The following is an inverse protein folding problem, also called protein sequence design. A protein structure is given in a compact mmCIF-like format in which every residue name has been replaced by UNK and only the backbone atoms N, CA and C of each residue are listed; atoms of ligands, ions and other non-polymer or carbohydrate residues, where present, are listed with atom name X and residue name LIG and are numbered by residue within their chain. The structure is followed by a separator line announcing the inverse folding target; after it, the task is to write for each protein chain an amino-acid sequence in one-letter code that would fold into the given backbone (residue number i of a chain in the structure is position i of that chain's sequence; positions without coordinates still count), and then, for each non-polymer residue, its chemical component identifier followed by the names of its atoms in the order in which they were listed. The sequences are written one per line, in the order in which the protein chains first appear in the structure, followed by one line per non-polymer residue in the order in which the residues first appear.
data_IF_931591127391
#
_entry.id   IF_931591127391
#
_cell.length_a   1.000
_cell.length_b   1.000
_cell.length_c   1.000
_cell.angle_alpha   90.00
_cell.angle_beta   90.00
_cell.angle_gamma   90.00
#
_symmetry.space_group_name_H-M   'P 1'
#
loop_
_entity.id
_entity.type
_entity.pdbx_description
1 polymer ?
#
# COMPACT_ATOMS: atom_id res chain seq x y z
N UNK A 1 -14.29 -28.99 -35.40
CA UNK A 1 -13.87 -29.33 -34.02
C UNK A 1 -12.36 -28.70 -33.49
N UNK A 2 -12.72 -27.20 -34.50
CA UNK A 2 -11.12 -26.40 -34.28
C UNK A 2 -10.98 -25.83 -33.08
N UNK A 3 -12.20 -25.36 -32.58
CA UNK A 3 -12.02 -23.91 -31.43
C UNK A 3 -11.12 -24.82 -29.80
N UNK A 4 -11.12 -25.85 -29.86
CA UNK A 4 -10.71 -26.62 -28.56
C UNK A 4 -9.09 -26.75 -28.43
N UNK A 5 -8.90 -26.69 -29.55
CA UNK A 5 -6.62 -26.60 -29.73
C UNK A 5 -6.42 -25.03 -29.76
N UNK A 6 -6.92 -24.33 -30.19
CA UNK A 6 -6.44 -23.15 -29.96
C UNK A 6 -5.77 -22.24 -29.21
N UNK A 7 -4.52 -22.46 -28.89
CA UNK A 7 -3.63 -21.52 -27.83
C UNK A 7 -4.07 -20.33 -27.46
N UNK A 8 -4.03 -20.03 -26.13
CA UNK A 8 -3.96 -18.75 -25.92
C UNK A 8 -3.52 -17.55 -26.26
N UNK A 9 -4.25 -16.69 -27.26
CA UNK A 9 -2.98 -15.44 -28.02
C UNK A 9 -1.65 -14.62 -26.99
N UNK A 10 -0.54 -14.56 -27.16
CA UNK A 10 0.28 -14.25 -26.24
C UNK A 10 -0.04 -13.08 -25.53
N UNK A 11 -0.75 -11.91 -25.85
CA UNK A 11 -1.42 -10.91 -25.03
C UNK A 11 -2.50 -11.49 -24.14
N UNK A 12 -2.80 -12.46 -23.94
CA UNK A 12 -3.87 -12.88 -23.39
C UNK A 12 -3.40 -14.01 -22.45
N UNK A 13 -2.03 -14.63 -22.20
CA UNK A 13 -1.24 -14.79 -21.68
C UNK A 13 -0.73 -13.67 -20.72
N UNK A 14 0.47 -13.39 -21.12
CA UNK A 14 0.99 -12.10 -20.80
C UNK A 14 0.13 -11.01 -19.28
N UNK A 15 -1.13 -10.72 -20.39
CA UNK A 15 -1.94 -9.75 -19.61
C UNK A 15 -2.49 -10.57 -17.93
N UNK A 16 -2.87 -12.03 -18.34
CA UNK A 16 -3.41 -12.25 -17.05
C UNK A 16 -2.21 -12.83 -15.96
N UNK A 17 -0.96 -13.14 -16.31
CA UNK A 17 0.75 -12.71 -15.65
C UNK A 17 0.36 -11.69 -14.79
N UNK A 18 0.48 -10.56 -15.85
CA UNK A 18 1.03 -9.35 -15.35
C UNK A 18 -0.15 -8.55 -14.26
N UNK A 19 -1.36 -9.02 -14.38
CA UNK A 19 -2.28 -8.69 -13.08
C UNK A 19 -2.40 -9.72 -12.15
N UNK A 20 -1.79 -11.05 -11.86
CA UNK A 20 -1.59 -11.50 -11.25
C UNK A 20 -0.38 -11.48 -10.38
N UNK A 21 0.88 -10.98 -11.21
CA UNK A 21 1.91 -9.91 -10.57
C UNK A 21 1.22 -9.46 -9.87
N UNK A 22 0.90 -8.48 -10.56
CA UNK A 22 0.79 -6.72 -9.51
C UNK A 22 -0.38 -6.54 -8.27
N UNK A 23 -1.37 -7.94 -8.45
CA UNK A 23 -2.06 -8.54 -7.08
C UNK A 23 -1.48 -8.71 -6.01
N UNK A 24 -0.39 -9.97 -6.53
CA UNK A 24 0.61 -10.46 -5.49
C UNK A 24 0.93 -9.12 -4.37
N UNK A 25 1.77 -8.27 -5.35
CA UNK A 25 2.19 -6.60 -4.90
C UNK A 25 1.43 -5.78 -4.31
N UNK A 26 0.05 -6.05 -4.87
CA UNK A 26 -1.15 -5.09 -4.04
C UNK A 26 -1.26 -5.95 -2.66
N UNK A 27 -1.19 -6.93 -2.39
CA UNK A 27 -1.68 -7.83 -1.03
C UNK A 27 -0.42 -7.94 -0.38
N UNK A 28 0.92 -7.98 -0.79
CA UNK A 28 2.02 -7.34 0.21
C UNK A 28 1.74 -6.02 0.48
N UNK A 29 2.13 -5.17 -0.03
CA UNK A 29 1.77 -3.61 0.13
C UNK A 29 1.29 -3.46 0.96
N UNK A 30 -0.41 -3.86 0.27
CA UNK A 30 -1.80 -3.64 1.62
C UNK A 30 -1.59 -4.32 2.88
N UNK A 31 -1.17 -5.97 2.92
CA UNK A 31 -1.56 -6.35 4.47
C UNK A 31 -0.19 -6.36 5.22
N UNK A 32 0.84 -6.11 4.56
CA UNK A 32 2.15 -6.20 5.35
C UNK A 32 2.70 -4.86 5.66
N UNK A 33 2.30 -3.74 4.54
CA UNK A 33 3.38 -2.33 4.46
C UNK A 33 1.98 -1.64 5.35
N UNK A 34 0.50 -1.49 5.02
CA UNK A 34 -0.12 -0.65 5.40
C UNK A 34 -1.59 -0.91 6.60
N UNK A 35 -1.47 -2.46 6.52
CA UNK A 35 -2.26 -3.13 7.77
C UNK A 35 -1.67 -3.28 9.08
N UNK A 36 -1.04 -4.48 8.41
CA UNK A 36 0.05 -4.87 9.64
C UNK A 36 1.45 -3.59 9.88
N UNK A 37 1.43 -3.25 9.35
CA UNK A 37 2.81 -2.31 8.86
C UNK A 37 4.14 -3.25 10.01
N UNK A 38 4.33 -4.20 8.98
CA UNK A 38 5.31 -4.91 9.65
C UNK A 38 6.56 -5.08 9.23
N UNK A 39 6.54 -4.06 7.90
CA UNK A 39 7.61 -3.38 7.34
C UNK A 39 7.20 -3.01 6.06
N UNK A 40 8.20 -2.07 5.08
CA UNK A 40 8.02 -0.83 4.42
C UNK A 40 9.38 -1.68 3.02
N UNK A 41 8.84 -1.15 2.50
CA UNK A 41 9.56 -1.74 1.00
C UNK A 41 11.23 -1.87 1.54
N UNK A 42 11.68 -0.48 2.09
CA UNK A 42 12.97 -0.18 2.48
C UNK A 42 13.22 -0.34 3.76
N UNK A 43 13.07 -0.85 4.58
CA UNK A 43 12.99 -1.01 6.56
C UNK A 43 14.59 -1.62 6.78
N UNK A 44 15.11 -2.61 5.71
CA UNK A 44 16.80 -2.74 5.65
C UNK A 44 17.57 -1.86 5.15
N UNK A 45 17.46 -0.56 4.58
CA UNK A 45 17.81 0.23 4.79
C UNK A 45 19.03 1.22 5.82
N UNK A 46 19.56 0.92 5.79
CA UNK A 46 20.53 1.48 6.68
C UNK A 46 20.25 3.06 7.35
N UNK A 47 20.27 3.26 8.61
CA UNK A 47 20.00 4.79 9.63
C UNK A 47 21.10 5.94 9.04
N UNK A 48 20.28 7.16 8.80
CA UNK A 48 19.14 7.49 9.30
C UNK A 48 17.74 7.13 8.06
N UNK A 49 18.65 6.96 6.90
CA UNK A 49 17.35 6.73 5.58
C UNK A 49 16.63 5.58 5.98
N UNK A 50 16.75 4.81 6.90
CA UNK A 50 15.97 3.54 7.28
C UNK A 50 14.97 3.82 7.94
N UNK A 51 15.09 4.85 8.93
CA UNK A 51 14.33 5.13 10.46
C UNK A 51 13.52 6.08 9.75
N UNK A 52 13.91 6.74 8.59
CA UNK A 52 12.84 8.01 7.84
C UNK A 52 11.16 7.48 7.52
N UNK A 53 10.39 7.35 8.78
CA UNK A 53 9.02 7.14 8.30
C UNK A 53 8.18 7.91 6.81
N UNK A 54 8.63 9.07 6.59
CA UNK A 54 8.41 9.91 5.16
C UNK A 54 9.13 9.04 4.03
N UNK A 55 9.80 8.84 3.91
CA UNK A 55 10.82 7.81 2.84
C UNK A 55 10.14 6.83 2.88
N UNK A 56 9.95 5.73 3.44
CA UNK A 56 9.19 4.61 3.80
C UNK A 56 7.96 4.48 3.28
N UNK A 57 7.26 5.50 3.86
CA UNK A 57 5.73 5.69 3.01
C UNK A 57 6.15 6.15 1.48
N UNK A 58 6.66 6.73 1.18
CA UNK A 58 6.91 7.52 -0.20
C UNK A 58 7.46 6.90 -1.15
N UNK A 59 8.19 5.44 -0.55
CA UNK A 59 8.82 4.32 -1.42
C UNK A 59 7.91 3.30 -1.55
N UNK A 60 6.99 3.03 -0.59
CA UNK A 60 5.66 1.79 -0.73
C UNK A 60 4.81 2.66 -1.43
N UNK A 61 4.56 4.18 -1.56
CA UNK A 61 3.87 4.80 -2.62
C UNK A 61 4.21 4.55 -3.95
N UNK A 62 5.66 4.62 -4.03
CA UNK A 62 5.95 4.87 -5.49
C UNK A 62 6.36 2.87 -6.31
N UNK A 63 6.35 2.13 -5.24
CA UNK A 63 6.35 0.63 -5.20
C UNK A 63 4.42 0.06 -5.81
N UNK A 64 3.78 0.87 -4.98
CA UNK A 64 2.23 1.10 -5.43
C UNK A 64 2.19 1.36 -7.00
N UNK A 65 2.47 2.32 -7.07
CA UNK A 65 2.41 3.14 -8.29
C UNK A 65 2.93 1.91 -9.77
N UNK A 66 4.09 1.49 -9.44
CA UNK A 66 4.58 0.43 -10.41
C UNK A 66 3.50 -0.71 -10.43
N UNK A 67 3.01 -1.49 -9.18
CA UNK A 67 2.26 -2.19 -9.66
C UNK A 67 0.77 -1.99 -10.39
N UNK A 68 0.60 -0.57 -10.03
CA UNK A 68 -0.48 -0.01 -11.35
C UNK A 68 0.01 -0.01 -12.58
N UNK A 69 1.26 0.23 -12.87
CA UNK A 69 1.81 0.25 -14.02
C UNK A 69 1.71 -0.92 -15.23
N UNK A 70 1.78 -2.06 -13.65
CA UNK A 70 2.09 -3.62 -14.36
C UNK A 70 0.70 -3.59 -14.86
N UNK A 71 -0.26 -3.12 -13.34
CA UNK A 71 -2.16 -3.91 -13.65
C UNK A 71 -2.70 -3.26 -15.23
N UNK A 72 -2.38 -2.13 -15.40
CA UNK A 72 -2.52 -0.87 -16.65
C UNK A 72 -2.04 -1.85 -18.00
N UNK A 73 -0.53 -2.03 -17.96
CA UNK A 73 -0.19 -2.54 -18.85
C UNK A 73 -0.77 -4.27 -19.35
N UNK A 74 -1.29 -4.93 -18.38
CA UNK A 74 -1.83 -6.04 -18.73
C UNK A 74 -3.31 -6.11 -19.01
N UNK A 75 -4.24 -4.73 -18.54
CA UNK A 75 -5.14 -4.79 -18.63
C UNK A 75 -5.28 -4.63 -20.38
N UNK A 76 -4.18 -3.33 -20.88
CA UNK A 76 -4.27 -2.83 -22.33
C UNK A 76 -3.81 -4.35 -23.00
N UNK A 77 -2.80 -5.02 -22.68
CA UNK A 77 -2.61 -6.46 -23.56
C UNK A 77 -4.37 -7.24 -23.49
N UNK A 78 -4.88 -7.54 -22.85
CA UNK A 78 -6.32 -7.97 -22.73
C UNK A 78 -7.08 -7.55 -23.29
N UNK A 79 -7.10 -5.74 -23.60
CA UNK A 79 -7.98 -4.84 -24.55
C UNK A 79 -7.62 -5.17 -26.18
N UNK A 80 -6.62 -5.51 -26.25
CA UNK A 80 -5.76 -5.50 -27.60
C UNK A 80 -5.59 -6.92 -27.86
N UNK A 81 -5.96 -7.47 -27.12
CA UNK A 81 -6.31 -9.35 -27.56
C UNK A 81 -7.60 -9.37 -27.96
N UNK A 82 -8.56 -8.78 -27.18
CA UNK A 82 -9.67 -8.96 -27.45
C UNK A 82 -10.50 -8.24 -28.93
N UNK A 83 -9.87 -6.94 -29.12
CA UNK A 83 -10.08 -6.21 -30.34
C UNK A 83 -9.40 -6.90 -31.30
N UNK A 84 -8.61 -7.83 -31.19
CA UNK A 84 -7.77 -8.29 -32.16
C UNK A 84 -8.77 -9.79 -32.57
N UNK A 85 -9.75 -10.00 -31.90
CA UNK A 85 -10.74 -11.49 -32.45
C UNK A 85 -9.90 -12.66 -31.30
N UNK A 86 -9.19 -12.29 -30.14
CA UNK A 86 -8.52 -13.34 -29.49
C UNK A 86 -9.70 -13.77 -28.79
N UNK A 87 -9.31 -15.68 -28.00
CA UNK A 87 -10.47 -15.73 -27.44
C UNK A 87 -10.28 -15.35 -26.28
N UNK A 88 -11.55 -15.20 -25.52
CA UNK A 88 -11.40 -14.16 -24.05
C UNK A 88 -10.89 -15.32 -22.85
N UNK A 89 -10.59 -16.80 -23.34
CA UNK A 89 -9.94 -17.76 -22.06
C UNK A 89 -11.00 -18.16 -21.32
N UNK A 90 -10.93 -19.66 -20.86
CA UNK A 90 -11.97 -19.89 -19.44
C UNK A 90 -11.22 -19.50 -18.30
N UNK A 91 -12.53 -20.01 -17.49
CA UNK A 91 -11.98 -19.39 -16.28
C UNK A 91 -11.36 -19.85 -15.31
N UNK A 92 -10.68 -21.43 -15.80
CA UNK A 92 -9.58 -21.85 -15.30
C UNK A 92 -8.57 -21.73 -15.98
N UNK A 93 -8.27 -21.03 -17.13
CA UNK A 93 -6.83 -20.60 -17.57
C UNK A 93 -6.53 -19.00 -17.09
N UNK A 94 -7.54 -18.34 -16.72
CA UNK A 94 -7.37 -16.79 -16.54
C UNK A 94 -6.77 -17.14 -14.71
N UNK A 95 -7.45 -18.05 -14.14
CA UNK A 95 -6.96 -18.38 -12.67
C UNK A 95 -5.68 -18.98 -12.72
N UNK A 96 -5.61 -19.78 -13.41
CA UNK A 96 -4.01 -20.37 -13.53
C UNK A 96 -2.81 -19.12 -13.89
N UNK A 97 -3.18 -18.50 -14.74
CA UNK A 97 -2.13 -17.07 -15.42
C UNK A 97 -2.27 -16.45 -13.77
N UNK A 98 -3.30 -15.85 -13.00
CA UNK A 98 -3.30 -15.25 -12.68
C UNK A 98 -2.46 -15.61 -11.06
N UNK A 99 -2.77 -16.93 -10.72
CA UNK A 99 -2.20 -17.36 -9.82
C UNK A 99 -0.70 -17.30 -9.91
N UNK A 100 -0.18 -17.57 -10.88
CA UNK A 100 1.18 -18.06 -11.77
C UNK A 100 1.99 -16.81 -11.68
N UNK A 101 1.41 -15.77 -11.69
CA UNK A 101 2.02 -14.10 -11.51
C UNK A 101 1.82 -14.15 -9.65
N UNK A 102 0.80 -14.23 -9.82
CA UNK A 102 1.12 -13.83 -7.66
C UNK A 102 1.99 -14.45 -7.41
N UNK A 103 2.13 -15.33 -7.85
CA UNK A 103 3.24 -16.87 -6.89
C UNK A 103 4.44 -15.99 -7.01
N UNK A 104 4.79 -16.13 -8.36
CA UNK A 104 5.83 -14.91 -9.01
C UNK A 104 6.67 -14.22 -8.46
N UNK A 105 5.52 -13.37 -8.25
CA UNK A 105 5.78 -11.79 -7.26
C UNK A 105 6.44 -12.14 -5.61
N UNK A 106 5.71 -13.12 -5.57
CA UNK A 106 6.37 -13.59 -4.20
C UNK A 106 7.54 -14.53 -3.76
N UNK A 107 7.94 -15.39 -4.73
CA UNK A 107 9.22 -15.73 -4.90
C UNK A 107 10.11 -14.52 -5.66
N UNK A 108 10.00 -13.50 -6.22
CA UNK A 108 10.89 -12.67 -6.22
C UNK A 108 11.06 -11.44 -5.15
N UNK A 109 10.25 -11.43 -4.32
CA UNK A 109 10.07 -10.73 -3.31
C UNK A 109 10.89 -11.36 -2.03
N UNK A 110 10.68 -12.69 -1.80
CA UNK A 110 11.05 -13.40 -1.18
C UNK A 110 13.05 -13.65 -1.21
N UNK A 111 13.23 -13.95 -2.56
CA UNK A 111 14.53 -14.55 -3.23
C UNK A 111 15.27 -12.82 -3.73
N UNK A 112 15.05 -12.28 -4.50
CA UNK A 112 15.28 -10.59 -4.57
C UNK A 112 14.98 -10.14 -3.60
N UNK A 113 14.46 -9.32 -3.26
CA UNK A 113 14.27 -8.47 -2.40
C UNK A 113 14.92 -8.73 -0.67
N UNK A 114 13.93 -9.40 0.14
CA UNK A 114 14.57 -10.23 1.44
C UNK A 114 15.70 -11.35 1.51
N UNK A 115 16.28 -11.99 0.49
CA UNK A 115 17.24 -12.52 0.73
C UNK A 115 18.96 -12.42 -0.04
N UNK A 116 18.40 -11.90 -1.55
CA UNK A 116 19.66 -11.55 -1.83
C UNK A 116 19.77 -9.82 -1.33
N UNK A 117 19.33 -8.83 -1.42
CA UNK A 117 18.93 -7.55 -1.64
C UNK A 117 19.17 -7.03 -0.05
N UNK A 118 18.47 -7.65 0.42
CA UNK A 118 17.84 -7.53 2.12
C UNK A 118 17.30 -6.25 2.63
N UNK A 119 15.95 -6.02 1.36
CA UNK A 119 15.69 -4.16 1.21
C UNK A 119 14.76 -4.57 2.46
N UNK A 120 14.39 -5.66 3.32
CA UNK A 120 13.24 -5.91 4.05
C UNK A 120 12.85 -7.35 4.31
N UNK A 121 12.48 -7.82 5.30
CA UNK A 121 12.06 -8.76 6.03
C UNK A 121 10.46 -9.49 6.13
N UNK A 122 9.75 -10.18 5.84
CA UNK A 122 8.19 -10.21 6.46
C UNK A 122 7.80 -9.64 7.95
N UNK A 123 8.92 -9.81 8.67
CA UNK A 123 8.68 -9.60 9.93
C UNK A 123 9.75 -8.70 10.54
N UNK A 124 10.02 -7.56 10.66
CA UNK A 124 11.22 -6.55 10.78
C UNK A 124 11.80 -7.30 12.18
N UNK A 125 11.21 -7.70 13.40
CA UNK A 125 11.23 -7.28 14.80
C UNK A 125 10.52 -8.98 15.52
N UNK A 126 11.05 -9.66 14.36
CA UNK A 126 11.03 -11.18 14.84
C UNK A 126 12.14 -11.69 15.19
N UNK A 127 12.08 -12.43 16.29
CA UNK A 127 13.77 -13.33 16.85
C UNK A 127 13.85 -14.25 15.84
N UNK A 128 12.68 -14.64 14.75
CA UNK A 128 12.71 -15.63 13.96
C UNK A 128 12.35 -15.17 12.28
N UNK A 129 13.21 -13.90 11.93
CA UNK A 129 12.32 -13.37 10.62
C UNK A 129 12.63 -14.13 9.17
N UNK A 130 13.93 -15.48 9.32
CA UNK A 130 13.85 -16.15 8.50
C UNK A 130 12.40 -17.33 8.17
N UNK A 131 11.97 -17.43 9.31
CA UNK A 131 11.23 -18.30 9.79
C UNK A 131 9.32 -17.64 9.01
N UNK A 132 9.59 -16.56 8.69
CA UNK A 132 8.40 -15.74 8.92
C UNK A 132 8.37 -15.53 7.13
N UNK A 133 9.26 -14.96 6.32
CA UNK A 133 10.11 -15.09 4.95
C UNK A 133 9.30 -16.54 4.89
N UNK A 134 9.82 -17.71 4.96
CA UNK A 134 9.52 -18.87 4.27
C UNK A 134 7.68 -19.13 4.46
N UNK A 135 7.40 -19.24 5.58
CA UNK A 135 5.86 -18.99 5.41
C UNK A 135 5.15 -18.29 4.39
N UNK A 136 5.69 -17.25 4.57
CA UNK A 136 4.99 -16.43 3.62
C UNK A 136 5.11 -16.67 2.59
N UNK A 137 6.30 -17.02 1.78
CA UNK A 137 6.71 -18.00 0.35
C UNK A 137 6.19 -18.98 0.68
N UNK A 138 6.05 -20.22 1.02
CA UNK A 138 5.42 -21.16 0.88
C UNK A 138 3.71 -21.30 0.69
N UNK A 139 3.02 -20.18 1.71
CA UNK A 139 1.72 -19.67 1.97
C UNK A 139 1.23 -18.88 0.44
N UNK A 140 1.77 -18.18 0.18
CA UNK A 140 0.99 -16.64 -0.55
C UNK A 140 2.82 -16.94 -2.57
N UNK A 141 3.64 -17.49 -2.16
CA UNK A 141 4.17 -18.11 -3.27
C UNK A 141 3.80 -19.26 -4.04
N UNK A 142 4.51 -20.45 -3.07
CA UNK A 142 4.67 -22.40 -3.36
C UNK A 142 3.45 -22.45 -3.64
N UNK A 143 2.01 -22.53 -2.82
CA UNK A 143 0.89 -22.99 -2.96
C UNK A 143 0.08 -22.32 -3.97
N UNK A 144 -0.11 -20.93 -4.92
CA UNK A 144 -0.64 -20.55 -5.75
C UNK A 144 0.22 -21.22 -6.72
N UNK A 145 1.58 -21.38 -7.19
CA UNK A 145 2.51 -21.99 -8.19
C UNK A 145 1.98 -23.29 -8.48
N UNK A 146 1.61 -23.92 -7.05
CA UNK A 146 1.01 -25.28 -7.15
C UNK A 146 -0.27 -25.42 -7.77
N UNK A 147 -1.38 -24.58 -7.43
CA UNK A 147 -2.14 -24.76 -7.53
C UNK A 147 -2.69 -24.40 -9.11
N UNK A 148 -1.54 -24.04 -9.63
CA UNK A 148 -2.31 -23.54 -11.34
C UNK A 148 -2.07 -25.03 -12.02
N UNK A 149 -1.23 -25.97 -11.07
CA UNK A 149 -1.14 -27.81 -12.16
C UNK A 149 -2.32 -28.32 -11.83
N UNK A 150 -2.67 -28.42 -10.92
CA UNK A 150 -3.90 -28.88 -9.91
C UNK A 150 -4.98 -28.11 -10.57
N UNK A 151 -5.37 -27.50 -10.50
CA UNK A 151 -6.71 -26.94 -11.11
C UNK A 151 -7.26 -27.67 -12.46
N UNK A 152 -8.15 -27.92 -12.27
CA UNK A 152 -8.95 -28.92 -13.83
C UNK A 152 -9.30 -27.86 -14.57
N UNK A 153 -8.86 -28.48 -15.95
CA UNK A 153 -8.98 -27.67 -17.66
C UNK A 153 -10.97 -28.08 -17.35
N UNK A 154 -11.48 -27.21 -16.46
CA UNK A 154 -13.14 -26.94 -16.83
C UNK A 154 -13.67 -25.90 -17.83
N UNK A 155 -14.19 -26.06 -18.69
CA UNK A 155 -14.62 -25.21 -19.99
C UNK A 155 -15.93 -24.57 -19.71
N UNK A 156 -15.95 -23.51 -19.78
CA UNK A 156 -17.30 -22.28 -19.45
C UNK A 156 -16.58 -20.85 -20.28
N UNK A 157 -17.30 -19.66 -20.52
CA UNK A 157 -16.94 -18.31 -20.75
C UNK A 157 -16.34 -17.83 -19.42
N UNK A 158 -15.42 -17.49 -19.07
CA UNK A 158 -15.18 -16.44 -17.95
C UNK A 158 -15.08 -15.34 -17.56
N UNK A 159 -16.41 -14.96 -17.68
CA UNK A 159 -17.31 -13.62 -17.77
C UNK A 159 -16.84 -13.77 -16.04
N UNK A 160 -17.29 -14.26 -15.03
CA UNK A 160 -16.95 -13.91 -13.33
C UNK A 160 -15.45 -13.40 -13.14
N UNK A 161 -14.51 -14.47 -13.61
CA UNK A 161 -12.91 -14.67 -12.90
C UNK A 161 -12.49 -13.31 -13.53
N UNK A 162 -12.75 -13.01 -14.97
CA UNK A 162 -12.35 -11.60 -15.27
C UNK A 162 -12.40 -10.30 -14.91
N UNK A 163 -14.10 -10.69 -14.32
CA UNK A 163 -14.60 -9.36 -14.22
C UNK A 163 -14.07 -9.37 -12.40
N UNK A 164 -14.25 -10.19 -11.62
CA UNK A 164 -13.26 -10.12 -10.15
C UNK A 164 -11.99 -9.75 -10.23
N UNK A 165 -11.23 -10.50 -10.96
CA UNK A 165 -9.80 -10.01 -10.66
C UNK A 165 -9.50 -8.64 -10.88
N UNK A 166 -10.12 -8.08 -12.38
CA UNK A 166 -10.05 -6.77 -12.83
C UNK A 166 -10.57 -5.68 -11.81
N UNK A 167 -11.74 -5.93 -11.15
CA UNK A 167 -12.42 -5.50 -10.05
C UNK A 167 -11.26 -5.10 -8.68
N UNK A 168 -11.04 -6.43 -8.38
CA UNK A 168 -9.98 -6.25 -7.24
C UNK A 168 -8.97 -5.71 -7.45
N UNK A 169 -8.20 -5.69 -8.85
CA UNK A 169 -7.16 -4.53 -8.98
C UNK A 169 -7.29 -3.10 -9.05
N UNK A 170 -8.81 -3.00 -9.48
CA UNK A 170 -9.07 -1.37 -9.94
C UNK A 170 -9.61 -1.07 -8.24
N UNK A 171 -10.27 -2.21 -7.28
CA UNK A 171 -10.92 -1.71 -5.84
C UNK A 171 -9.38 -1.68 -4.57
N UNK A 172 -8.61 -2.97 -5.10
CA UNK A 172 -7.49 -2.81 -4.25
C UNK A 172 -6.68 -1.55 -4.02
N UNK A 173 -6.34 -0.68 -5.67
CA UNK A 173 -5.96 0.27 -5.98
C UNK A 173 -6.77 1.36 -4.83
N UNK A 174 -8.54 1.78 -5.61
CA UNK A 174 -8.98 2.71 -4.48
C UNK A 174 -8.63 2.32 -3.29
N UNK A 175 -8.84 1.61 -2.61
CA UNK A 175 -8.74 1.31 -1.15
C UNK A 175 -7.31 2.19 -0.68
N UNK A 176 -6.31 1.53 -1.08
CA UNK A 176 -5.18 2.49 -0.86
C UNK A 176 -4.88 3.51 -1.18
N UNK A 177 -5.71 4.54 -2.09
CA UNK A 177 -6.28 6.05 -1.76
C UNK A 177 -7.38 6.24 -1.27
N UNK A 178 -7.86 5.41 -0.72
CA UNK A 178 -9.18 5.81 0.00
C UNK A 178 -9.54 6.01 1.39
N UNK A 179 -8.56 4.90 2.16
CA UNK A 179 -7.72 5.11 3.66
C UNK A 179 -9.11 6.26 4.15
N UNK A 180 -8.60 7.60 3.63
CA UNK A 180 -9.39 8.62 4.44
C UNK A 180 -10.80 8.99 4.32
N UNK A 181 -11.50 8.02 3.75
CA UNK A 181 -13.17 8.54 3.74
C UNK A 181 -13.64 7.42 4.21
N UNK A 182 -13.27 6.84 5.31
CA UNK A 182 -13.82 5.98 5.98
C UNK A 182 -14.40 6.53 7.60
N UNK A 183 -12.93 6.99 7.98
CA UNK A 183 -12.94 7.39 9.20
C UNK A 183 -13.65 8.66 9.84
N UNK A 184 -14.33 9.22 8.58
CA UNK A 184 -14.94 10.88 9.14
C UNK A 184 -13.86 11.56 9.74
N UNK A 185 -12.53 11.37 9.30
CA UNK A 185 -11.40 12.14 9.91
C UNK A 185 -11.83 13.35 10.32
N UNK A 186 -11.93 13.96 11.73
CA UNK A 186 -12.04 15.18 11.96
C UNK A 186 -10.90 16.20 11.79
N UNK A 187 -9.62 15.42 11.40
CA UNK A 187 -8.48 16.20 11.94
C UNK A 187 -7.76 15.84 10.76
N UNK A 188 -6.95 16.60 10.16
CA UNK A 188 -5.46 16.32 9.48
C UNK A 188 -4.29 16.20 9.93
N UNK A 189 -3.75 15.35 9.48
CA UNK A 189 -1.86 15.11 9.76
C UNK A 189 -1.12 15.79 8.66
N UNK A 190 -0.43 17.13 9.25
CA UNK A 190 0.65 17.56 8.43
C UNK A 190 1.90 17.45 8.93
N UNK A 191 2.76 16.94 7.97
CA UNK A 191 4.25 16.88 8.20
C UNK A 191 5.11 18.30 7.67
N UNK A 192 5.68 18.37 8.38
CA UNK A 192 5.96 20.25 7.99
C UNK A 192 7.97 19.33 7.77
N UNK A 193 8.43 20.16 6.23
CA UNK A 193 9.91 19.77 6.19
C UNK A 193 10.85 19.79 7.49
N UNK A 194 11.44 19.04 7.45
CA UNK A 194 13.03 19.06 8.60
C UNK A 194 13.77 20.40 8.61
N UNK A 195 13.87 20.58 9.46
CA UNK A 195 14.38 22.26 9.65
C UNK A 195 13.53 23.60 9.54
N UNK A 196 12.58 23.44 9.38
CA UNK A 196 11.63 24.98 9.19
C UNK A 196 11.17 25.25 11.07
N UNK A 197 11.37 26.87 10.91
CA UNK A 197 11.06 27.28 11.99
C UNK A 197 9.66 27.00 12.70
N UNK A 198 9.37 26.64 13.98
CA UNK A 198 8.10 26.72 14.41
C UNK A 198 7.48 27.97 14.00
N UNK A 199 7.66 29.13 14.69
CA UNK A 199 6.94 30.70 13.98
C UNK A 199 6.37 30.69 11.73
N UNK A 200 7.06 29.56 11.38
CA UNK A 200 7.08 29.12 9.89
C UNK A 200 5.82 28.30 9.78
N UNK A 201 6.29 27.12 10.81
CA UNK A 201 4.86 26.06 10.70
C UNK A 201 3.82 26.72 10.92
N UNK A 202 3.76 27.42 12.32
CA UNK A 202 2.48 28.21 12.90
C UNK A 202 1.67 29.09 11.53
N UNK A 203 2.39 29.67 11.25
CA UNK A 203 1.63 30.56 9.90
C UNK A 203 1.38 29.85 8.87
N UNK A 204 2.36 28.75 8.28
CA UNK A 204 1.48 27.89 7.17
C UNK A 204 0.07 27.53 7.61
N UNK A 205 0.00 26.73 9.12
CA UNK A 205 -1.24 26.65 9.41
C UNK A 205 -2.30 27.93 9.58
N UNK A 206 -2.06 28.63 9.86
CA UNK A 206 -2.66 29.74 10.05
C UNK A 206 -3.41 30.29 8.61
N UNK A 207 -2.53 30.45 7.66
CA UNK A 207 -2.95 30.93 6.24
C UNK A 207 -3.69 29.48 5.76
N UNK A 208 -3.78 28.78 6.04
CA UNK A 208 -4.88 27.24 5.76
C UNK A 208 -5.92 27.20 6.70
N UNK A 209 -5.90 28.35 7.03
CA UNK A 209 -7.71 28.35 7.96
C UNK A 209 -7.57 27.31 9.15
N UNK A 210 -6.94 26.55 9.14
CA UNK A 210 -6.55 25.01 9.90
C UNK A 210 -6.35 25.64 11.68
N UNK A 211 -6.50 24.62 12.54
CA UNK A 211 -6.37 24.99 14.16
C UNK A 211 -5.69 23.76 14.90
N UNK A 212 -4.81 24.25 15.08
CA UNK A 212 -3.94 23.02 15.65
C UNK A 212 -4.30 21.94 17.22
N UNK A 213 -4.36 20.88 17.03
CA UNK A 213 -5.20 20.45 17.89
C UNK A 213 -3.85 19.45 18.80
N UNK A 214 -2.80 19.04 17.97
CA UNK A 214 -1.75 17.97 18.33
C UNK A 214 -0.68 18.51 17.78
N UNK A 215 0.29 18.17 18.69
CA UNK A 215 2.24 18.09 18.08
C UNK A 215 2.70 16.93 18.59
N UNK A 216 3.25 16.19 17.71
CA UNK A 216 4.53 14.72 18.15
C UNK A 216 5.52 15.34 18.22
N UNK A 217 6.34 14.16 19.20
CA UNK A 217 7.72 14.50 19.98
C UNK A 217 8.37 15.14 19.15
N UNK A 218 8.57 14.81 17.73
CA UNK A 218 9.34 15.26 16.83
C UNK A 218 9.46 17.14 16.61
N UNK A 219 8.25 17.53 17.05
CA UNK A 219 7.46 18.63 16.67
C UNK A 219 7.54 19.07 15.58
N UNK A 220 7.74 18.04 14.14
CA UNK A 220 7.39 18.59 12.98
C UNK A 220 5.90 17.80 12.11
N UNK A 221 5.40 16.75 13.04
CA UNK A 221 3.86 16.40 12.99
C UNK A 221 2.94 16.88 13.67
N UNK A 222 1.89 17.75 12.65
CA UNK A 222 1.04 18.11 13.71
C UNK A 222 -0.65 17.70 13.40
N UNK A 223 -1.23 17.75 14.28
CA UNK A 223 -2.81 17.38 13.84
C UNK A 223 -3.17 18.43 14.18
N UNK A 224 -3.83 19.07 12.36
CA UNK A 224 -5.01 20.16 12.77
C UNK A 224 -6.41 19.80 12.61
N UNK A 225 -7.30 20.68 12.10
CA UNK A 225 -8.72 20.03 11.99
C UNK A 225 -9.15 19.89 10.20
N UNK A 226 -9.87 19.70 9.88
CA UNK A 226 -10.02 19.48 8.39
C UNK A 226 -9.80 20.41 7.37
N UNK A 227 -8.66 20.41 6.90
CA UNK A 227 -7.96 21.10 5.72
C UNK A 227 -8.90 21.42 4.97
N UNK A 228 -9.02 22.37 3.90
CA UNK A 228 -10.06 22.60 2.66
C UNK A 228 -9.13 22.56 1.46
N UNK A 229 -9.32 22.38 0.40
CA UNK A 229 -8.76 22.18 -0.74
C UNK A 229 -7.33 23.77 -0.73
N UNK A 230 -8.00 24.92 -0.65
CA UNK A 230 -7.20 26.10 -0.57
C UNK A 230 -6.17 25.84 0.36
N UNK A 231 -6.75 25.36 1.36
CA UNK A 231 -5.52 25.49 2.90
C UNK A 231 -4.29 24.09 2.67
N UNK A 232 -4.66 23.27 1.79
CA UNK A 232 -3.80 21.98 1.02
C UNK A 232 -2.86 22.69 0.56
N UNK A 233 -3.52 23.19 -0.95
CA UNK A 233 -2.47 23.76 -1.73
C UNK A 233 -1.33 25.00 -0.77
N UNK A 234 -1.87 25.55 0.07
CA UNK A 234 -1.10 26.68 0.70
C UNK A 234 0.15 25.84 1.87
N UNK A 235 -0.60 24.77 2.87
CA UNK A 235 0.69 24.24 3.30
C UNK A 235 1.59 23.16 2.55
N UNK A 236 1.30 22.77 0.96
CA UNK A 236 2.37 22.48 0.11
C UNK A 236 3.12 23.43 -0.13
N UNK A 237 2.74 24.76 -0.74
CA UNK A 237 3.68 25.66 -1.24
C UNK A 237 4.96 26.08 -0.45
N UNK A 238 4.14 25.98 1.33
CA UNK A 238 5.08 26.28 2.54
C UNK A 238 5.90 25.23 3.05
N UNK A 239 6.21 24.14 2.22
CA UNK A 239 6.56 22.90 2.80
C UNK A 239 6.29 21.68 3.33
N UNK A 240 4.80 21.99 3.87
CA UNK A 240 3.88 21.19 4.45
C UNK A 240 3.40 19.93 3.89
N UNK A 241 3.11 18.85 4.23
CA UNK A 241 2.86 17.93 3.64
C UNK A 241 1.04 17.23 4.46
N UNK A 242 -0.37 17.64 3.87
CA UNK A 242 -1.08 17.03 4.51
C UNK A 242 -1.33 15.91 4.21
N UNK A 243 -1.07 14.42 5.23
CA UNK A 243 -1.32 13.01 5.14
C UNK A 243 -2.54 12.48 5.70
N UNK A 244 -3.51 12.94 6.02
CA UNK A 244 -4.83 12.29 5.87
C UNK A 244 -5.68 12.51 5.61
N UNK A 245 -6.08 13.74 4.41
CA UNK A 245 -7.46 14.44 3.78
C UNK A 245 -7.63 14.27 2.53
N UNK A 246 -6.29 13.84 1.54
CA UNK A 246 -6.78 13.95 0.62
C UNK A 246 -6.98 12.88 -0.19
N UNK A 247 -8.09 12.88 -1.04
CA UNK A 247 -8.78 11.86 -2.17
C UNK A 247 -8.04 11.51 -2.88
N UNK A 248 -7.04 12.10 -3.46
CA UNK A 248 -6.22 11.30 -4.36
C UNK A 248 -4.53 11.46 -4.48
N UNK A 249 -4.05 12.00 -3.39
CA UNK A 249 -2.83 11.32 -3.24
C UNK A 249 -2.34 11.65 -1.35
N UNK A 250 -1.81 10.40 -1.07
CA UNK A 250 -1.82 10.16 -0.01
C UNK A 250 -2.33 10.42 1.46
N UNK A 251 -3.15 9.23 1.64
CA UNK A 251 -3.90 8.75 2.65
C UNK A 251 -3.53 7.66 3.27
N UNK A 252 -2.66 7.69 3.97
CA UNK A 252 -1.99 6.35 4.74
C UNK A 252 -1.88 6.72 6.80
N UNK A 253 -2.21 8.03 7.06
CA UNK A 253 -1.81 8.10 8.25
C UNK A 253 -3.21 8.91 9.18
N UNK A 254 -4.22 8.60 8.54
CA UNK A 254 -5.43 8.75 9.37
C UNK A 254 -5.85 8.20 11.05
N UNK A 255 -5.18 7.03 11.64
CA UNK A 255 -5.84 6.46 12.31
C UNK A 255 -5.84 6.77 13.95
N UNK A 256 -4.84 7.94 13.88
CA UNK A 256 -4.77 8.63 15.77
C UNK A 256 -6.31 9.22 16.08
N UNK A 257 -6.99 8.57 16.80
CA UNK A 257 -8.10 9.46 17.62
C UNK A 257 -7.37 10.22 18.77
N UNK A 258 -6.93 11.40 18.87
CA UNK A 258 -6.84 12.49 19.56
C UNK A 258 -7.36 12.64 20.87
N UNK A 259 -8.73 11.23 21.05
CA UNK A 259 -9.72 11.67 22.13
C UNK A 259 -8.80 10.72 23.17
N UNK A 260 -8.04 10.20 23.25
CA UNK A 260 -7.60 9.33 23.93
C UNK A 260 -6.69 9.35 25.90
N UNK A 261 -5.66 11.21 25.16
CA UNK A 261 -4.75 11.19 25.49
C UNK A 261 -4.64 12.48 26.42
N UNK A 262 -6.10 12.71 26.73
CA UNK A 262 -5.86 13.90 28.17
C UNK A 262 -6.20 13.77 29.09
N UNK A 263 -5.73 12.39 30.34
CA UNK A 263 -5.97 11.99 31.24
C UNK A 263 -4.52 11.60 32.06
N UNK A 264 -4.09 12.35 31.90
CA UNK A 264 -2.61 12.51 33.07
C UNK A 264 -1.83 13.49 33.26
N UNK A 265 -2.39 14.33 33.74
CA UNK A 265 -2.13 15.69 34.79
C UNK A 265 -2.70 16.30 35.86
N UNK A 266 -2.97 15.50 36.72
CA UNK A 266 -3.04 16.52 37.93
C UNK A 266 -3.24 15.42 39.40
N UNK A 267 -2.23 15.11 39.92
CA UNK A 267 -1.81 15.02 40.98
C UNK A 267 0.03 14.89 41.82
N UNK A 268 0.40 16.12 42.00
CA UNK A 268 1.50 16.92 42.60
C UNK A 268 0.71 17.49 43.28
N UNK A 269 0.19 17.38 44.83
CA UNK A 269 -0.05 18.13 45.70
C UNK A 269 1.30 18.15 46.72
N UNK A 270 1.80 19.53 46.85
CA UNK A 270 2.81 19.26 47.78
C UNK A 270 2.82 19.11 49.20
N UNK A 271 3.77 18.79 49.88
CA UNK A 271 3.54 18.26 51.73
C UNK A 271 4.79 19.59 51.69
N UNK A 272 4.14 20.54 53.09
CA UNK A 272 4.91 21.59 53.41
C UNK A 272 5.57 20.97 54.69
N UNK A 273 6.88 20.91 54.20
CA UNK A 273 8.15 20.41 55.69
C UNK A 273 7.74 21.13 56.60
N UNK A 274 8.18 21.02 57.82
CA UNK A 274 8.06 21.50 59.55
C UNK A 274 9.27 21.00 59.85
N UNK A 275 9.99 22.38 60.96
CA UNK A 275 10.60 22.06 61.27
C UNK A 275 9.94 21.74 63.03
#
# INVERSE_FOLDING_TARGET
MDAITATLDPRTRAGWLLLGFALGGFFDGIVLHQILQWHHLLSGVADPVGSDLRFQIMADGLFHLFMYVLAVAGTVLLVAARAAGARPGTTTEILRLAFAGFGVWHVVDAVVFHWLLGLHRIKMNSDLPLAWDIAWLVIFGIVPLVLVLVLPNRGGPARGASAALTSIVLLAGLAAGAGPFFNGAANSIIVFRAGMEPAAMMRAVEVADAHLKWVDASGTIWAVDRVSWRGLVSLHARGALVVSTTPVIAGCLAWTDAAGMSSSSSQQRGTPARL
#
